data_IF_275198815803
#
_entry.id   IF_275198815803
#
_cell.length_a   1.000
_cell.length_b   1.000
_cell.length_c   1.000
_cell.angle_alpha   90.00
_cell.angle_beta   90.00
_cell.angle_gamma   90.00
#
_symmetry.space_group_name_H-M   'P 1'
#
loop_
_entity.id
_entity.type
_entity.pdbx_description
1 polymer ?
#
# COMPACT_ATOMS: atom_id res chain seq x y z
N UNK A 1 -32.07 -8.67 15.67
CA UNK A 1 -31.74 -9.48 13.92
C UNK A 1 -30.33 -8.11 14.00
N UNK A 2 -29.41 -8.37 14.52
CA UNK A 2 -27.90 -7.43 14.12
C UNK A 2 -27.52 -7.69 12.73
N UNK A 3 -27.90 -6.74 11.34
CA UNK A 3 -26.74 -6.46 10.86
C UNK A 3 -25.72 -6.58 10.73
N UNK A 4 -25.37 -7.96 9.77
CA UNK A 4 -23.90 -7.80 9.46
C UNK A 4 -23.76 -6.97 8.80
N UNK A 5 -22.64 -6.06 8.55
CA UNK A 5 -22.25 -5.36 7.55
C UNK A 5 -21.18 -6.01 7.17
N UNK A 6 -21.49 -6.70 5.76
CA UNK A 6 -20.32 -7.13 5.29
C UNK A 6 -19.48 -6.04 4.52
N UNK A 7 -17.89 -5.99 5.16
CA UNK A 7 -16.90 -5.61 4.47
C UNK A 7 -16.70 -5.74 3.50
N UNK A 8 -16.48 -5.52 2.08
CA UNK A 8 -16.37 -6.45 0.96
C UNK A 8 -14.47 -6.84 1.09
N UNK A 9 -14.50 -8.03 1.17
CA UNK A 9 -13.17 -8.70 1.35
C UNK A 9 -12.46 -8.07 0.42
N UNK A 10 -11.02 -7.51 0.16
CA UNK A 10 -10.12 -7.26 -0.16
C UNK A 10 -9.77 -8.44 -1.89
N UNK A 11 -10.24 -8.52 -2.82
CA UNK A 11 -10.34 -9.13 -4.18
C UNK A 11 -9.16 -9.09 -4.70
N UNK A 12 -8.49 -10.17 -5.14
CA UNK A 12 -7.04 -10.12 -5.79
C UNK A 12 -7.41 -9.41 -7.16
N UNK A 13 -5.69 -9.12 -7.63
CA UNK A 13 -5.75 -8.38 -8.87
C UNK A 13 -6.66 -8.88 -9.95
N UNK A 14 -7.06 -7.88 -10.99
CA UNK A 14 -7.55 -9.01 -12.22
C UNK A 14 -6.21 -9.24 -12.88
N UNK A 15 -5.20 -8.41 -12.36
CA UNK A 15 -3.77 -8.93 -13.60
C UNK A 15 -2.89 -9.78 -12.85
N UNK A 16 -2.50 -10.29 -13.98
CA UNK A 16 -1.35 -11.31 -13.01
C UNK A 16 -0.19 -10.94 -13.43
N UNK A 17 1.17 -11.82 -12.76
CA UNK A 17 2.15 -11.19 -12.87
C UNK A 17 2.71 -10.99 -14.66
N UNK A 18 2.23 -11.87 -15.73
CA UNK A 18 2.54 -11.54 -16.81
C UNK A 18 2.01 -9.91 -17.10
N UNK A 19 2.04 -9.30 -16.69
CA UNK A 19 1.43 -7.81 -16.56
C UNK A 19 2.11 -7.05 -15.57
N UNK A 20 3.51 -7.08 -15.40
CA UNK A 20 3.72 -6.62 -13.65
C UNK A 20 3.59 -5.19 -13.97
N UNK A 21 3.27 -4.80 -14.89
CA UNK A 21 2.75 -3.14 -14.32
C UNK A 21 1.32 -2.78 -14.47
N UNK A 22 0.88 -3.54 -14.98
CA UNK A 22 -1.01 -3.36 -14.49
C UNK A 22 -1.02 -4.15 -13.15
N UNK A 23 -0.14 -5.23 -12.60
CA UNK A 23 -0.24 -5.76 -11.32
C UNK A 23 -0.17 -4.75 -10.32
N UNK A 24 1.24 -4.11 -10.12
CA UNK A 24 1.74 -3.02 -9.46
C UNK A 24 0.38 -2.21 -9.40
N UNK A 25 -0.44 -1.81 -10.58
CA UNK A 25 -1.65 -0.49 -10.55
C UNK A 25 -2.72 -1.37 -9.63
N UNK A 26 -2.83 -2.34 -10.03
CA UNK A 26 -3.85 -3.08 -9.68
C UNK A 26 -3.55 -3.19 -7.86
N UNK A 27 -2.51 -2.84 -7.18
CA UNK A 27 -1.86 -2.67 -5.75
C UNK A 27 -2.26 -1.26 -5.29
N UNK A 28 -2.12 -0.68 -6.23
CA UNK A 28 -2.53 0.46 -6.17
C UNK A 28 -3.65 0.48 -5.64
N UNK A 29 -4.55 0.53 -6.29
CA UNK A 29 -6.15 0.11 -5.85
C UNK A 29 -6.66 -0.48 -4.83
N UNK A 30 -5.67 -1.53 -4.14
CA UNK A 30 -5.76 -2.31 -3.17
C UNK A 30 -5.41 -1.15 -2.19
N UNK A 31 -4.18 -0.39 -2.05
CA UNK A 31 -3.91 0.30 -1.42
C UNK A 31 -4.78 1.55 -0.81
N UNK A 32 -5.54 2.23 -1.94
CA UNK A 32 -6.45 2.97 -1.68
C UNK A 32 -8.07 2.40 -0.94
N UNK A 33 -7.98 1.39 -1.42
CA UNK A 33 -9.43 0.90 -0.90
C UNK A 33 -8.61 0.21 0.91
N UNK A 34 -7.73 -0.24 0.82
CA UNK A 34 -7.23 -0.23 2.64
C UNK A 34 -7.15 0.87 3.53
N UNK A 35 -6.96 2.02 2.71
CA UNK A 35 -6.90 3.36 3.77
C UNK A 35 -8.78 3.76 3.57
N UNK A 36 -9.46 4.01 2.52
CA UNK A 36 -10.53 3.86 2.62
C UNK A 36 -11.12 2.86 3.95
N UNK A 37 -10.62 1.52 4.00
CA UNK A 37 -11.36 0.91 5.32
C UNK A 37 -10.81 1.49 6.62
N UNK A 38 -9.55 2.21 6.33
CA UNK A 38 -9.06 2.51 7.47
C UNK A 38 -9.75 3.79 7.76
N UNK A 39 -10.21 4.66 6.87
CA UNK A 39 -11.34 5.86 7.51
C UNK A 39 -12.28 5.64 7.80
N UNK A 40 -12.77 4.72 6.90
CA UNK A 40 -14.58 4.18 7.22
C UNK A 40 -14.16 3.36 8.82
N UNK A 41 -13.29 2.57 9.37
CA UNK A 41 -13.03 2.09 10.51
C UNK A 41 -13.03 3.36 11.71
N UNK A 42 -12.16 4.41 11.32
CA UNK A 42 -12.39 5.47 12.66
C UNK A 42 -13.77 6.41 12.74
N UNK A 43 -14.47 6.73 11.36
CA UNK A 43 -16.00 6.48 11.52
C UNK A 43 -16.70 5.47 12.09
N UNK A 44 -16.83 4.40 11.59
CA UNK A 44 -17.31 3.47 12.72
C UNK A 44 -17.28 3.40 14.03
N UNK A 45 -15.81 3.53 14.47
CA UNK A 45 -15.74 3.29 16.02
C UNK A 45 -16.76 4.53 16.91
N UNK A 46 -16.44 5.74 16.20
CA UNK A 46 -16.89 7.00 16.60
C UNK A 46 -18.58 6.85 16.70
N UNK A 47 -19.31 6.13 15.92
CA UNK A 47 -20.57 6.05 15.97
C UNK A 47 -21.51 4.77 16.96
N UNK A 48 -20.52 3.78 16.40
CA UNK A 48 -21.09 2.20 17.07
C UNK A 48 -20.04 2.01 18.28
N UNK A 49 -19.21 2.23 18.20
CA UNK A 49 -18.08 1.40 19.37
C UNK A 49 -17.31 0.67 18.32
N UNK A 50 -16.72 -0.23 19.42
CA UNK A 50 -15.97 -1.55 19.36
C UNK A 50 -16.81 -2.86 19.24
N UNK A 51 -16.97 -3.66 18.21
CA UNK A 51 -17.47 -4.85 17.97
C UNK A 51 -16.78 -5.67 16.76
N UNK A 52 -17.04 -6.93 16.47
CA UNK A 52 -16.52 -7.89 16.02
C UNK A 52 -16.09 -7.53 14.33
N UNK A 53 -16.66 -6.61 14.07
CA UNK A 53 -17.07 -6.03 12.61
C UNK A 53 -15.74 -5.09 12.76
N UNK A 54 -15.43 -3.96 13.41
CA UNK A 54 -14.21 -2.93 14.09
C UNK A 54 -13.09 -3.97 14.27
N UNK A 55 -12.97 -4.94 15.11
CA UNK A 55 -11.84 -5.25 14.94
C UNK A 55 -11.41 -6.49 14.00
N UNK A 56 -12.15 -6.81 13.09
CA UNK A 56 -12.40 -7.37 11.54
C UNK A 56 -11.38 -6.50 10.66
N UNK A 57 -11.94 -5.74 10.68
CA UNK A 57 -11.79 -3.88 9.80
C UNK A 57 -10.03 -3.84 10.20
N UNK A 58 -9.85 -3.63 11.45
CA UNK A 58 -8.22 -3.46 12.07
C UNK A 58 -7.24 -4.51 11.83
N UNK A 59 -7.63 -5.77 11.68
CA UNK A 59 -7.05 -7.28 11.14
C UNK A 59 -6.69 -6.91 9.94
N UNK A 60 -8.08 -6.69 8.61
CA UNK A 60 -7.19 -6.52 7.14
C UNK A 60 -6.75 -5.35 7.15
N UNK A 61 -6.81 -4.61 7.75
CA UNK A 61 -5.81 -3.11 7.61
C UNK A 61 -4.44 -3.35 7.86
N UNK A 62 -3.90 -4.02 8.96
CA UNK A 62 -2.47 -4.96 9.51
C UNK A 62 -2.18 -6.01 8.46
N UNK A 63 -3.13 -6.81 7.92
CA UNK A 63 -2.51 -7.95 7.11
C UNK A 63 -2.06 -7.20 5.99
N UNK A 64 -2.77 -6.29 5.24
CA UNK A 64 -2.64 -5.39 3.80
C UNK A 64 -1.07 -4.76 4.19
N UNK A 65 -0.51 -4.02 4.96
CA UNK A 65 0.13 -2.98 5.06
C UNK A 65 1.16 -3.92 6.14
N UNK A 66 1.48 -5.32 6.77
CA UNK A 66 2.28 -5.65 7.52
C UNK A 66 3.03 -6.83 6.58
N UNK A 67 2.57 -7.26 4.89
CA UNK A 67 2.59 -8.05 4.05
C UNK A 67 2.63 -7.71 2.58
N UNK A 68 1.36 -7.39 1.98
CA UNK A 68 1.32 -6.34 0.85
C UNK A 68 2.07 -4.90 0.63
N UNK A 69 1.89 -4.46 1.11
CA UNK A 69 2.69 -3.29 0.81
C UNK A 69 4.37 -3.15 0.68
N UNK A 70 4.88 -3.69 1.98
CA UNK A 70 5.97 -3.97 1.73
C UNK A 70 6.60 -4.52 0.45
N UNK A 71 5.89 -5.73 -0.07
CA UNK A 71 5.96 -6.60 -0.75
C UNK A 71 6.14 -5.91 -2.56
N UNK A 72 5.59 -4.97 -2.56
CA UNK A 72 5.17 -3.45 -3.50
C UNK A 72 6.34 -2.58 -3.98
N UNK A 73 6.53 -2.30 -2.62
CA UNK A 73 7.36 -0.97 -2.82
C UNK A 73 8.87 -1.90 -2.99
N UNK A 74 9.04 -3.15 -2.53
CA UNK A 74 9.85 -4.13 -2.89
C UNK A 74 10.21 -4.33 -4.36
N UNK A 75 8.75 -4.88 -5.14
CA UNK A 75 9.05 -4.82 -6.24
C UNK A 75 9.71 -3.58 -6.95
N UNK A 76 8.94 -2.62 -6.49
CA UNK A 76 9.86 -1.02 -7.36
C UNK A 76 11.16 -0.61 -7.12
N UNK A 77 11.35 -0.98 -5.81
CA UNK A 77 13.00 -0.94 -5.75
C UNK A 77 13.81 -1.60 -6.17
N UNK A 78 13.54 -2.48 -6.76
CA UNK A 78 14.21 -3.61 -7.63
C UNK A 78 14.18 -3.66 -8.78
N UNK A 79 12.53 -3.44 -9.43
CA UNK A 79 12.51 -3.43 -10.80
C UNK A 79 12.64 -1.96 -11.23
N UNK A 80 11.74 -1.57 -10.76
CA UNK A 80 11.01 0.17 -11.62
C UNK A 80 12.11 1.03 -11.16
N UNK A 81 12.59 1.45 -9.90
CA UNK A 81 13.24 2.61 -9.78
C UNK A 81 14.74 2.32 -10.57
N UNK A 82 15.99 1.45 -10.36
CA UNK A 82 16.67 1.40 -10.78
C UNK A 82 17.47 1.37 -12.27
N UNK A 83 16.49 0.85 -13.08
CA UNK A 83 16.48 1.60 -14.53
C UNK A 83 16.57 3.34 -14.77
N UNK A 84 15.58 4.13 -13.87
CA UNK A 84 15.30 5.22 -14.04
C UNK A 84 16.56 6.34 -13.18
N UNK A 85 17.41 5.44 -12.33
CA UNK A 85 18.65 6.43 -11.89
C UNK A 85 19.72 5.66 -12.76
N UNK A 86 19.85 5.62 -13.82
CA UNK A 86 21.03 5.02 -14.54
C UNK A 86 21.44 6.58 -15.23
N UNK A 87 22.73 6.27 -15.82
CA UNK A 87 23.18 7.77 -16.48
C UNK A 87 22.35 8.28 -17.86
N UNK A 88 21.83 9.16 -18.35
CA UNK A 88 20.91 9.53 -19.28
C UNK A 88 19.30 9.41 -18.84
N UNK A 89 19.25 9.24 -17.88
CA UNK A 89 17.67 9.40 -17.85
C UNK A 89 17.33 10.77 -17.24
N UNK A 90 16.04 11.76 -17.50
CA UNK A 90 16.14 12.88 -16.90
C UNK A 90 15.97 13.14 -15.70
N UNK A 91 17.12 14.10 -15.27
CA UNK A 91 17.41 14.66 -13.79
C UNK A 91 15.86 14.54 -13.45
N UNK A 92 14.42 15.59 -13.61
CA UNK A 92 13.19 15.55 -13.03
C UNK A 92 12.64 14.10 -12.94
N UNK A 93 12.97 13.12 -13.47
CA UNK A 93 12.32 11.53 -13.22
C UNK A 93 13.46 11.07 -12.15
N UNK A 94 14.66 11.26 -12.09
CA UNK A 94 15.64 10.77 -11.19
C UNK A 94 15.25 11.52 -9.78
N UNK A 95 14.63 12.51 -9.94
CA UNK A 95 14.78 13.29 -8.52
C UNK A 95 13.23 13.20 -7.72
N UNK A 96 12.14 12.56 -8.99
CA UNK A 96 11.29 12.00 -8.53
C UNK A 96 11.38 10.58 -7.85
N UNK A 97 12.21 9.53 -8.43
CA UNK A 97 12.61 8.40 -7.69
C UNK A 97 13.38 8.76 -6.49
N UNK A 98 13.91 9.56 -6.25
CA UNK A 98 14.75 9.15 -5.22
C UNK A 98 13.58 9.96 -4.34
N UNK A 99 12.98 10.87 -4.28
CA UNK A 99 11.63 11.39 -3.68
C UNK A 99 10.72 9.99 -3.03
N UNK A 100 10.34 8.95 -4.01
CA UNK A 100 9.60 7.74 -4.10
C UNK A 100 10.41 6.80 -2.84
N UNK A 101 11.71 6.35 -2.89
CA UNK A 101 12.42 6.23 -2.02
C UNK A 101 12.30 6.26 -0.90
N UNK A 102 12.51 7.83 -0.69
CA UNK A 102 12.55 8.75 0.59
C UNK A 102 11.05 8.10 1.14
N UNK A 103 10.17 8.22 0.83
CA UNK A 103 8.76 8.16 0.51
C UNK A 103 8.37 6.62 1.55
N UNK A 104 9.03 5.68 0.76
CA UNK A 104 8.84 4.12 1.09
C UNK A 104 9.23 4.11 3.06
N UNK A 105 10.60 4.71 2.78
CA UNK A 105 11.22 5.02 4.33
C UNK A 105 10.33 5.54 5.26
N UNK A 106 9.87 6.86 4.93
CA UNK A 106 8.94 7.78 5.62
C UNK A 106 7.25 6.45 5.89
N UNK A 107 6.89 5.99 5.01
CA UNK A 107 5.79 5.23 5.19
C UNK A 107 6.01 3.80 6.08
N UNK A 108 7.31 3.41 5.68
CA UNK A 108 7.53 2.04 6.53
C UNK A 108 7.58 2.66 8.20
N UNK A 109 8.74 3.83 8.20
CA UNK A 109 8.48 4.65 9.81
C UNK A 109 7.10 4.85 10.58
N UNK A 110 6.14 5.05 9.46
CA UNK A 110 4.74 5.97 9.78
C UNK A 110 4.28 4.62 10.32
N UNK A 111 3.97 3.37 9.52
CA UNK A 111 3.22 2.39 9.63
C UNK A 111 4.14 1.46 10.93
N UNK A 112 5.13 1.88 11.24
CA UNK A 112 5.92 0.88 12.55
C UNK A 112 5.11 1.47 13.68
N UNK A 113 4.97 2.54 14.05
CA UNK A 113 3.51 3.71 15.12
C UNK A 113 2.12 3.19 14.82
N UNK A 114 1.66 3.16 13.30
CA UNK A 114 0.59 3.83 13.13
C UNK A 114 -0.35 1.91 13.42
N UNK A 115 0.40 0.61 13.59
CA UNK A 115 -0.30 -0.21 13.36
C UNK A 115 -0.35 -1.02 14.91
N UNK A 116 0.31 0.40 16.14
CA UNK A 116 0.26 0.05 17.00
C UNK A 116 -1.46 -0.08 17.61
N UNK A 117 -2.18 0.87 17.95
CA UNK A 117 -3.20 1.04 18.19
C UNK A 117 -4.31 0.24 17.68
N UNK A 118 -4.25 -0.18 16.34
CA UNK A 118 -5.00 -1.53 15.39
C UNK A 118 -4.90 -2.69 15.83
N UNK A 119 -3.10 -3.13 16.20
CA UNK A 119 -3.52 -4.19 17.07
C UNK A 119 -4.06 -4.40 18.42
N UNK A 120 -3.91 -3.17 19.07
CA UNK A 120 -4.78 -3.35 20.35
C UNK A 120 -6.45 -3.13 20.24
N UNK A 121 -6.70 -2.26 19.19
CA UNK A 121 -7.81 -2.66 18.98
C UNK A 121 -8.35 -4.39 18.63
N UNK A 122 -7.96 -4.20 17.28
CA UNK A 122 -7.91 -5.76 16.91
C UNK A 122 -7.81 -7.21 17.82
N UNK A 123 -7.32 -6.91 18.65
CA UNK A 123 -7.10 -8.16 19.89
C UNK A 123 -7.89 -7.47 21.00
N UNK A 124 -8.89 -6.44 21.42
CA UNK A 124 -9.69 -5.93 22.14
C UNK A 124 -9.04 -4.85 23.08
N UNK A 125 -7.92 -5.20 23.27
CA UNK A 125 -7.58 -4.05 24.17
C UNK A 125 -7.19 -2.73 24.51
N UNK A 126 -7.75 -2.24 23.01
CA UNK A 126 -8.54 -1.18 23.11
C UNK A 126 -9.83 -0.63 22.76
N UNK A 127 -10.82 0.24 23.01
CA UNK A 127 -11.86 0.71 22.83
C UNK A 127 -12.40 1.78 21.99
N UNK A 128 -11.33 2.54 21.72
CA UNK A 128 -11.68 3.68 20.54
C UNK A 128 -10.26 3.90 20.64
N UNK A 129 -10.45 4.85 19.32
CA UNK A 129 -8.64 6.00 18.91
C UNK A 129 -8.61 6.90 19.62
N UNK A 130 -7.58 7.00 20.39
CA UNK A 130 -7.29 8.41 20.98
C UNK A 130 -6.98 9.65 19.68
N UNK A 131 -7.34 10.78 20.56
CA UNK A 131 -6.69 11.78 18.94
C UNK A 131 -4.97 11.80 18.31
N UNK A 132 -4.14 11.28 19.31
CA UNK A 132 -3.10 11.35 18.35
C UNK A 132 -3.25 9.74 17.62
N UNK A 133 -3.78 9.01 18.14
CA UNK A 133 -3.98 7.52 17.16
C UNK A 133 -4.76 8.39 16.05
N UNK A 134 -6.04 9.00 15.94
CA UNK A 134 -6.49 9.24 14.65
C UNK A 134 -5.04 10.22 14.07
N UNK A 135 -4.65 11.08 14.35
CA UNK A 135 -3.79 12.05 14.04
C UNK A 135 -2.54 10.98 12.81
N UNK A 136 -2.38 9.45 13.80
CA UNK A 136 -0.36 9.62 12.96
C UNK A 136 -1.71 8.14 12.31
N UNK A 137 -2.76 7.65 12.21
CA UNK A 137 -3.53 7.00 11.59
C UNK A 137 -4.04 8.02 9.87
N UNK A 138 -3.90 9.17 10.55
CA UNK A 138 -4.47 10.14 9.34
C UNK A 138 -3.00 10.21 8.30
N UNK A 139 -2.12 10.86 9.38
CA UNK A 139 -0.54 11.04 8.37
C UNK A 139 0.01 9.53 7.65
N UNK A 140 -0.39 9.05 8.49
CA UNK A 140 0.07 7.84 7.64
C UNK A 140 -0.61 7.68 6.30
N UNK A 141 -2.08 7.64 6.07
CA UNK A 141 -3.13 7.90 5.12
C UNK A 141 -2.70 8.55 3.45
N UNK A 142 -2.23 10.02 4.33
CA UNK A 142 -1.46 11.31 4.05
C UNK A 142 -0.53 10.84 2.80
N UNK A 143 0.70 9.92 3.40
CA UNK A 143 2.13 9.58 2.64
C UNK A 143 1.78 8.88 1.42
N UNK A 144 0.34 8.43 0.93
CA UNK A 144 0.04 7.77 0.33
C UNK A 144 -0.23 8.09 -1.34
N UNK A 145 -1.21 9.66 -1.56
CA UNK A 145 -1.28 10.28 -2.32
C UNK A 145 -0.83 11.11 -2.92
N UNK A 146 0.25 11.84 -2.86
CA UNK A 146 1.51 12.04 -3.69
C UNK A 146 2.42 10.91 -4.44
N UNK A 147 2.79 10.19 -3.26
CA UNK A 147 3.30 9.03 -3.99
C UNK A 147 2.90 8.40 -5.12
N UNK A 148 1.62 7.82 -4.86
CA UNK A 148 0.73 6.76 -6.26
C UNK A 148 0.41 7.59 -7.12
N UNK A 149 0.22 9.27 -6.93
CA UNK A 149 0.32 9.80 -8.23
C UNK A 149 1.49 10.21 -8.62
N UNK A 150 2.55 10.46 -8.07
CA UNK A 150 4.19 10.58 -9.14
C UNK A 150 4.50 9.02 -10.14
N UNK A 151 4.00 8.12 -8.83
CA UNK A 151 4.22 6.20 -9.69
C UNK A 151 3.32 6.64 -10.86
N UNK A 152 1.94 6.14 -10.80
CA UNK A 152 1.20 6.47 -11.94
C UNK A 152 1.16 7.56 -13.24
N UNK A 153 1.73 8.24 -12.30
CA UNK A 153 1.56 9.69 -13.72
C UNK A 153 3.36 10.12 -14.12
N UNK A 154 4.10 9.26 -13.36
CA UNK A 154 5.31 9.53 -14.25
C UNK A 154 6.54 8.50 -14.00
N UNK A 155 6.31 7.68 -12.96
CA UNK A 155 7.53 6.77 -13.23
C UNK A 155 7.53 5.65 -13.62
N UNK A 156 6.09 4.58 -13.91
CA UNK A 156 5.64 4.22 -14.10
C UNK A 156 5.69 4.22 -15.69
N UNK A 157 5.38 5.31 -16.59
CA UNK A 157 5.25 5.33 -17.84
C UNK A 157 6.60 5.47 -18.16
N UNK A 158 7.70 6.56 -17.38
CA UNK A 158 8.83 6.16 -18.05
C UNK A 158 9.99 4.39 -17.77
N UNK A 159 9.46 3.97 -16.74
CA UNK A 159 9.62 2.81 -16.71
C UNK A 159 9.62 1.64 -17.80
N UNK A 160 8.39 1.90 -18.25
CA UNK A 160 7.66 1.05 -19.20
C UNK A 160 8.36 1.49 -20.50
N UNK A 161 9.34 2.55 -20.72
CA UNK A 161 10.05 2.64 -21.93
C UNK A 161 11.48 2.62 -21.77
N UNK A 162 11.83 1.79 -20.92
CA UNK A 162 13.03 1.43 -20.62
C UNK A 162 12.77 -0.41 -20.26
N UNK A 163 11.90 -1.01 -20.01
CA UNK A 163 12.21 -2.36 -19.14
C UNK A 163 11.36 -3.08 -20.86
N UNK A 164 11.97 -3.98 -21.77
CA UNK A 164 11.70 -4.01 -22.69
C UNK A 164 10.72 -5.90 -22.37
N UNK A 165 9.95 -6.46 -23.49
CA UNK A 165 9.68 -7.40 -23.30
C UNK A 165 10.15 -8.48 -22.28
N UNK A 166 11.24 -8.87 -22.02
CA UNK A 166 12.03 -9.96 -21.71
C UNK A 166 12.36 -8.99 -20.53
N UNK A 167 12.78 -8.03 -19.96
CA UNK A 167 12.66 -7.62 -18.70
C UNK A 167 11.76 -7.90 -18.02
N UNK A 168 10.31 -7.28 -18.67
CA UNK A 168 9.25 -7.30 -18.06
C UNK A 168 8.80 -8.74 -17.43
N UNK A 169 9.19 -9.75 -18.49
CA UNK A 169 8.88 -10.98 -17.90
C UNK A 169 9.91 -12.12 -17.05
N UNK A 170 11.22 -11.16 -16.83
CA UNK A 170 11.45 -11.60 -15.51
C UNK A 170 11.36 -10.91 -14.24
N UNK A 171 11.02 -9.92 -14.72
CA UNK A 171 10.27 -8.89 -13.71
C UNK A 171 8.96 -9.70 -12.82
N UNK A 172 7.92 -10.03 -13.75
CA UNK A 172 6.96 -10.78 -13.21
C UNK A 172 7.44 -11.88 -12.65
N UNK A 173 8.29 -12.91 -13.12
CA UNK A 173 8.85 -14.01 -12.52
C UNK A 173 8.75 -13.88 -10.99
N UNK A 174 9.77 -12.47 -11.05
CA UNK A 174 10.63 -12.64 -9.22
C UNK A 174 9.19 -12.07 -8.47
N UNK A 175 8.75 -11.05 -8.96
CA UNK A 175 6.96 -10.42 -8.31
C UNK A 175 6.65 -11.58 -7.76
N UNK A 176 6.27 -12.89 -8.88
CA UNK A 176 5.71 -14.16 -8.55
C UNK A 176 6.24 -14.72 -7.95
N UNK A 177 7.42 -14.89 -7.30
CA UNK A 177 8.52 -15.49 -6.81
C UNK A 177 8.99 -15.40 -5.09
N UNK A 178 8.67 -14.11 -4.94
CA UNK A 178 8.39 -13.13 -3.62
C UNK A 178 7.29 -13.53 -2.85
N UNK A 179 6.16 -14.11 -3.96
CA UNK A 179 4.51 -14.62 -3.21
C UNK A 179 4.50 -15.76 -3.16
N UNK A 180 5.69 -16.64 -2.91
CA UNK A 180 5.27 -18.24 -3.08
C UNK A 180 5.37 -18.84 -4.60
N UNK A 181 5.08 -18.13 -5.45
CA UNK A 181 5.36 -18.59 -7.18
C UNK A 181 3.72 -19.31 -7.41
#
# INVERSE_FOLDING_TARGET
>A
MTSRVALPGLRSPGAGFDQPFEMLGACHERVQRTLDLLQRLQTYLAEQGVDDSARQAARDVLRYFDVAAPLHHEDEELHIFPPLLQPGTDAGTQAVVRQLQRDHVAMAACWAQARVPLQALAGGGQQAFSAADQALLQRFAGLYADHIRHEEGQVYPAARQLVDAAGQQAMGREMAARRGG
#
